data_IF_136017783341
#
_entry.id   IF_136017783341
#
_cell.length_a   1.000
_cell.length_b   1.000
_cell.length_c   1.000
_cell.angle_alpha   90.00
_cell.angle_beta   90.00
_cell.angle_gamma   90.00
#
_symmetry.space_group_name_H-M   'P 1'
#
loop_
_entity.id
_entity.type
_entity.pdbx_description
1 polymer ?
#
# COMPACT_ATOMS: atom_id res chain seq x y z
N UNK A 1 3.19 23.66 -17.15
CA UNK A 1 4.44 22.69 -17.11
C UNK A 1 5.22 22.74 -15.83
N UNK A 2 4.63 21.61 -15.22
CA UNK A 2 5.59 20.84 -14.05
C UNK A 2 5.05 20.21 -13.54
N UNK A 3 5.22 18.46 -13.32
CA UNK A 3 3.66 17.69 -12.77
C UNK A 3 4.88 16.60 -13.58
N UNK A 4 5.99 16.84 -13.38
CA UNK A 4 6.37 15.09 -13.06
C UNK A 4 6.42 14.65 -11.71
N UNK A 5 5.70 14.93 -11.33
CA UNK A 5 5.14 13.90 -10.28
C UNK A 5 5.26 12.52 -10.47
N UNK A 6 6.23 11.91 -9.89
CA UNK A 6 6.78 10.68 -9.79
C UNK A 6 5.25 9.53 -9.85
N UNK A 7 5.31 9.02 -10.98
CA UNK A 7 3.78 7.85 -10.61
C UNK A 7 4.31 6.79 -10.00
N UNK A 8 4.45 6.82 -9.02
CA UNK A 8 4.70 5.51 -7.54
C UNK A 8 3.26 5.09 -7.36
N UNK A 9 2.03 4.94 -8.38
CA UNK A 9 1.04 4.21 -8.18
C UNK A 9 0.32 2.69 -7.33
N UNK A 10 2.11 2.26 -6.72
CA UNK A 10 1.96 0.59 -6.52
C UNK A 10 3.00 0.81 -5.88
N UNK A 11 2.99 1.26 -4.25
CA UNK A 11 3.24 0.89 -3.34
C UNK A 11 2.18 0.84 -1.49
N UNK A 12 2.92 -0.18 -1.47
CA UNK A 12 2.48 -0.67 0.24
C UNK A 12 3.04 0.33 0.85
N UNK A 13 2.32 0.35 1.97
CA UNK A 13 3.03 1.59 2.94
C UNK A 13 3.28 1.16 4.38
N UNK A 14 4.53 0.82 5.13
CA UNK A 14 4.25 0.13 6.45
C UNK A 14 4.89 1.45 7.46
N UNK A 15 4.57 1.24 8.35
CA UNK A 15 4.50 2.35 9.68
C UNK A 15 6.03 1.44 10.26
N UNK A 16 7.00 2.36 10.58
CA UNK A 16 7.66 1.68 11.77
C UNK A 16 7.30 2.27 12.71
N UNK A 17 7.54 0.98 13.82
CA UNK A 17 7.28 0.88 15.51
C UNK A 17 9.25 0.38 16.26
N UNK A 18 9.59 1.44 16.86
CA UNK A 18 10.50 1.42 17.68
C UNK A 18 10.01 1.58 19.03
N UNK A 19 10.92 1.81 20.32
CA UNK A 19 11.31 1.62 21.16
C UNK A 19 12.01 3.37 21.32
N UNK A 20 10.93 3.53 22.73
CA UNK A 20 11.10 5.16 22.93
C UNK A 20 12.66 4.84 23.63
N UNK A 21 13.79 5.88 23.13
CA UNK A 21 14.99 6.11 23.35
C UNK A 21 15.97 5.10 22.54
N UNK A 22 15.16 4.51 22.01
CA UNK A 22 15.93 3.74 20.94
C UNK A 22 16.36 4.22 19.53
N UNK A 23 17.70 4.33 19.17
CA UNK A 23 17.66 4.86 17.98
C UNK A 23 17.81 3.61 16.51
N UNK A 24 17.22 4.41 15.50
CA UNK A 24 16.58 3.50 14.19
C UNK A 24 18.22 2.84 13.85
N UNK A 25 18.73 1.95 13.21
CA UNK A 25 19.29 1.48 12.62
C UNK A 25 19.44 0.98 11.67
N UNK A 26 20.00 1.19 10.39
CA UNK A 26 20.13 0.73 8.98
C UNK A 26 19.61 -0.75 8.56
N UNK A 27 19.43 -1.47 9.31
CA UNK A 27 18.97 -3.14 9.29
C UNK A 27 17.39 -2.82 9.81
N UNK A 28 17.29 -1.78 10.87
CA UNK A 28 15.69 -1.83 11.05
C UNK A 28 14.87 -1.74 9.43
N UNK A 29 15.38 -0.43 8.64
CA UNK A 29 14.98 0.01 7.79
C UNK A 29 14.62 -0.93 6.48
N UNK A 30 16.18 -1.26 6.38
CA UNK A 30 16.23 -2.49 5.35
C UNK A 30 15.44 -3.62 5.52
N UNK A 31 14.94 -4.16 6.51
CA UNK A 31 14.03 -5.22 6.59
C UNK A 31 12.71 -4.82 6.36
N UNK A 32 12.12 -3.14 6.71
CA UNK A 32 10.96 -3.09 5.95
C UNK A 32 11.35 -2.52 4.94
N UNK A 33 11.93 -2.01 3.93
CA UNK A 33 12.49 -1.76 2.63
C UNK A 33 12.23 -3.44 1.80
N UNK A 34 12.77 -4.39 2.62
CA UNK A 34 12.51 -5.41 1.77
C UNK A 34 10.68 -6.07 1.65
N UNK A 35 10.47 -5.29 2.62
CA UNK A 35 8.57 -5.90 2.23
C UNK A 35 7.88 -4.50 2.00
N UNK A 36 7.98 -3.61 1.61
CA UNK A 36 7.42 -1.91 1.30
C UNK A 36 8.17 -1.26 0.70
N UNK A 37 7.94 -0.89 -0.42
CA UNK A 37 8.58 0.46 -1.24
C UNK A 37 8.18 2.05 -0.14
N UNK A 38 7.22 1.53 0.54
CA UNK A 38 6.81 3.12 1.22
C UNK A 38 7.40 3.00 2.68
N UNK A 39 8.12 3.68 3.70
CA UNK A 39 8.08 3.64 4.78
C UNK A 39 7.51 4.98 5.25
N UNK A 40 6.92 4.60 6.36
CA UNK A 40 6.50 6.02 7.35
C UNK A 40 7.16 5.85 8.88
N UNK A 41 7.89 6.56 9.04
CA UNK A 41 8.39 7.13 10.48
C UNK A 41 7.65 8.05 11.03
N UNK A 42 7.36 7.96 12.15
CA UNK A 42 6.55 9.16 13.18
C UNK A 42 7.42 9.12 14.59
N UNK A 43 7.69 10.28 14.90
CA UNK A 43 8.08 10.14 16.33
C UNK A 43 7.30 11.43 16.81
N UNK A 44 7.27 10.63 18.14
CA UNK A 44 6.52 11.81 18.68
C UNK A 44 6.86 11.57 19.96
N UNK A 45 6.03 12.76 21.53
CA UNK A 45 6.48 12.61 23.03
C UNK A 45 5.79 10.98 23.44
N UNK A 46 7.25 10.30 24.17
CA UNK A 46 7.00 9.02 24.80
C UNK A 46 7.35 7.85 23.73
N UNK A 47 7.65 8.11 22.24
CA UNK A 47 8.10 7.37 21.02
C UNK A 47 9.61 8.12 20.10
N UNK A 48 9.95 8.42 20.91
CA UNK A 48 11.12 9.19 20.56
C UNK A 48 12.53 8.98 20.38
N UNK A 49 13.15 9.27 18.96
CA UNK A 49 14.54 8.25 18.65
C UNK A 49 15.29 9.52 18.65
N UNK A 50 16.73 9.71 19.35
CA UNK A 50 17.46 10.77 19.40
C UNK A 50 17.86 10.43 17.62
N UNK A 51 18.54 9.38 16.91
CA UNK A 51 19.07 9.28 15.58
C UNK A 51 18.44 8.32 14.93
N UNK A 52 18.45 8.25 13.27
CA UNK A 52 17.65 7.61 12.24
C UNK A 52 18.91 7.55 11.55
N UNK A 53 19.11 5.96 11.17
CA UNK A 53 20.41 6.08 9.98
C UNK A 53 19.86 5.71 8.95
N UNK A 54 19.96 6.28 7.91
CA UNK A 54 19.44 5.22 6.37
C UNK A 54 19.55 4.76 5.80
N UNK A 55 19.61 3.44 5.32
CA UNK A 55 20.31 2.78 5.04
C UNK A 55 21.01 2.86 3.22
N UNK A 56 22.24 2.45 2.78
CA UNK A 56 22.15 2.52 1.45
C UNK A 56 21.48 2.49 0.44
N UNK A 57 21.08 3.37 -0.41
CA UNK A 57 20.37 3.24 -1.77
C UNK A 57 21.21 2.36 -2.61
N UNK A 58 20.16 1.54 -3.12
CA UNK A 58 20.70 0.58 -4.32
C UNK A 58 19.52 0.20 -4.87
N UNK A 59 19.80 -0.92 -6.27
CA UNK A 59 18.72 -1.09 -7.48
C UNK A 59 17.39 -1.37 -6.31
N UNK A 60 18.11 -2.57 -5.25
CA UNK A 60 16.35 -3.49 -4.67
C UNK A 60 15.50 -2.18 -3.83
N UNK A 61 16.03 -1.25 -3.48
CA UNK A 61 15.50 0.25 -2.56
C UNK A 61 15.29 1.43 -3.85
N UNK A 62 15.73 0.79 -5.38
CA UNK A 62 15.24 1.97 -6.18
C UNK A 62 13.38 2.38 -6.19
N UNK A 63 13.55 3.43 -6.11
CA UNK A 63 11.64 4.16 -5.70
C UNK A 63 11.22 3.70 -4.36
N UNK A 64 11.70 3.70 -3.47
CA UNK A 64 11.48 3.52 -2.57
C UNK A 64 11.63 5.44 -1.79
N UNK A 65 10.43 5.19 -0.94
CA UNK A 65 10.45 6.84 0.19
C UNK A 65 10.53 5.82 1.39
N UNK A 66 11.15 7.06 1.60
CA UNK A 66 11.15 6.83 3.37
C UNK A 66 10.90 8.51 3.71
N UNK A 67 8.98 8.78 4.32
CA UNK A 67 8.53 9.28 4.86
C UNK A 67 9.17 8.87 6.63
N UNK A 68 9.49 10.70 6.90
CA UNK A 68 9.47 11.05 8.40
C UNK A 68 8.49 12.56 8.94
N UNK A 69 8.20 12.04 9.83
CA UNK A 69 7.27 12.99 10.43
C UNK A 69 7.57 13.43 11.88
N UNK A 70 7.61 14.17 12.67
CA UNK A 70 8.37 14.46 13.69
C UNK A 70 7.11 15.21 14.09
N UNK A 71 6.38 14.83 15.79
CA UNK A 71 5.73 15.43 16.65
C UNK A 71 6.42 16.11 17.75
N UNK A 72 7.69 15.47 17.89
CA UNK A 72 8.42 15.24 19.40
C UNK A 72 9.18 17.07 19.77
N UNK A 73 8.77 16.94 21.21
CA UNK A 73 9.63 17.92 21.55
C UNK A 73 11.22 18.29 21.66
N UNK A 74 11.51 16.91 21.65
CA UNK A 74 13.19 16.86 20.86
C UNK A 74 13.40 16.25 19.76
N UNK A 75 14.54 17.20 18.77
CA UNK A 75 15.14 16.75 17.97
C UNK A 75 16.02 15.46 17.50
N UNK A 76 15.72 15.45 16.28
CA UNK A 76 16.38 13.83 15.88
C UNK A 76 17.40 14.13 15.08
N UNK A 77 18.87 13.42 14.92
CA UNK A 77 19.43 13.35 13.78
C UNK A 77 19.13 12.33 12.79
N UNK A 78 18.94 13.00 11.27
CA UNK A 78 19.16 11.84 10.33
C UNK A 78 20.47 11.53 9.71
N UNK A 79 20.89 10.57 9.67
CA UNK A 79 22.65 9.98 9.30
C UNK A 79 22.11 9.19 7.92
N UNK A 80 22.17 10.16 6.62
CA UNK A 80 22.47 9.16 5.61
C UNK A 80 23.77 9.35 5.28
N UNK A 81 23.55 8.26 4.25
CA UNK A 81 24.99 7.22 4.06
C UNK A 81 26.21 7.86 3.19
N UNK A 82 26.17 8.85 2.40
CA UNK A 82 27.40 10.11 2.38
C UNK A 82 27.52 10.88 3.04
N UNK A 83 27.01 10.57 4.55
CA UNK A 83 27.72 11.26 6.06
C UNK A 83 27.08 12.80 6.19
N UNK A 84 25.83 13.31 4.89
CA UNK A 84 25.07 13.84 5.66
C UNK A 84 24.13 13.79 6.73
N UNK A 85 23.91 14.60 7.57
CA UNK A 85 23.33 14.90 8.58
C UNK A 85 22.64 15.83 8.60
N UNK A 86 21.10 15.46 8.81
CA UNK A 86 19.98 16.54 8.98
C UNK A 86 19.37 16.67 10.20
N UNK A 87 18.93 17.54 11.21
CA UNK A 87 18.32 17.75 12.28
C UNK A 87 16.71 18.07 11.46
N UNK A 88 15.76 16.94 12.35
CA UNK A 88 14.52 16.88 12.42
C UNK A 88 14.22 17.57 13.75
N UNK A 89 13.44 18.69 13.11
CA UNK A 89 12.56 19.58 14.43
C UNK A 89 11.05 18.83 14.59
N UNK A 90 10.47 19.70 15.98
CA UNK A 90 9.20 19.58 16.06
C UNK A 90 8.84 20.28 15.01
N UNK A 91 7.50 19.07 14.35
CA UNK A 91 6.45 19.45 13.29
C UNK A 91 7.05 19.49 11.83
N UNK A 92 8.52 18.95 12.24
CA UNK A 92 9.28 18.55 10.59
C UNK A 92 8.31 17.27 10.00
N UNK A 93 8.08 17.09 8.48
CA UNK A 93 8.16 16.29 7.44
C UNK A 93 8.94 16.51 6.82
N UNK A 94 9.62 15.22 6.54
CA UNK A 94 10.67 14.98 4.90
C UNK A 94 10.70 13.65 4.93
N UNK A 95 10.76 13.72 3.35
CA UNK A 95 10.55 12.84 2.55
C UNK A 95 12.09 12.23 1.65
N UNK A 96 12.79 10.94 1.61
CA UNK A 96 13.14 10.53 1.31
C UNK A 96 12.72 9.75 -0.29
N UNK A 97 13.27 9.85 -1.22
CA UNK A 97 13.11 8.87 -2.44
C UNK A 97 15.03 8.30 -2.97
N UNK A 98 14.89 6.94 -2.94
CA UNK A 98 15.67 6.25 -3.13
C UNK A 98 15.87 6.18 -5.26
N UNK A 99 16.88 6.30 -6.09
CA UNK A 99 17.07 6.55 -7.26
C UNK A 99 18.06 5.02 -7.40
N UNK A 100 18.20 4.34 -6.74
CA UNK A 100 19.00 3.09 -6.67
C UNK A 100 20.77 3.05 -6.54
N UNK A 101 20.94 4.65 -6.34
CA UNK A 101 22.35 4.86 -6.08
C UNK A 101 22.18 5.70 -5.30
N UNK A 102 22.04 6.82 -4.89
CA UNK A 102 21.60 7.93 -3.78
C UNK A 102 20.10 8.13 -3.05
N UNK A 103 19.97 8.08 -1.58
CA UNK A 103 18.57 9.11 -1.44
C UNK A 103 18.41 10.31 -1.61
N UNK A 104 17.60 10.93 -2.01
CA UNK A 104 17.17 12.41 -2.70
C UNK A 104 16.13 12.73 -2.09
N UNK A 105 16.32 13.99 -1.32
CA UNK A 105 15.14 14.63 -0.60
C UNK A 105 14.28 15.10 -1.52
N UNK A 106 12.86 14.77 -1.17
CA UNK A 106 11.82 15.76 -2.27
C UNK A 106 11.02 16.30 -0.98
N UNK A 107 10.12 17.34 -1.80
CA UNK A 107 9.42 18.16 -0.84
C UNK A 107 7.87 17.51 -0.45
N UNK A 108 7.04 17.11 -1.63
CA UNK A 108 6.35 16.49 -0.98
C UNK A 108 6.26 14.53 -2.01
N UNK A 109 5.21 13.78 -1.19
CA UNK A 109 5.51 12.75 -1.84
C UNK A 109 3.78 12.40 -2.01
N UNK A 110 3.41 12.44 -2.58
CA UNK A 110 1.97 11.83 -3.71
C UNK A 110 1.39 10.45 -4.10
N UNK A 111 0.95 9.90 -3.29
CA UNK A 111 0.21 7.88 -3.75
C UNK A 111 -1.19 8.43 -4.07
N UNK A 112 -1.00 8.79 -5.34
CA UNK A 112 -2.64 8.50 -6.33
C UNK A 112 -2.69 7.12 -7.17
N UNK A 113 -3.52 6.75 -6.61
CA UNK A 113 -4.00 5.79 -7.86
C UNK A 113 -4.80 6.08 -8.55
N UNK A 114 -4.55 6.53 -10.07
CA UNK A 114 -5.64 6.86 -11.04
C UNK A 114 -6.61 5.72 -11.14
N UNK A 115 -7.89 6.11 -10.89
CA UNK A 115 -8.64 5.21 -11.61
C UNK A 115 -8.49 4.92 -13.33
N UNK A 116 -8.65 3.76 -13.62
CA UNK A 116 -8.38 3.30 -14.79
C UNK A 116 -9.88 3.35 -15.53
N UNK A 117 -10.93 3.00 -14.90
CA UNK A 117 -12.34 3.81 -15.44
C UNK A 117 -13.03 4.06 -13.90
N UNK A 118 -13.88 5.37 -14.46
CA UNK A 118 -14.83 5.80 -13.57
C UNK A 118 -16.02 5.95 -14.04
N UNK A 119 -17.18 5.84 -13.46
CA UNK A 119 -18.37 5.62 -13.43
C UNK A 119 -20.09 4.75 -13.97
N UNK A 120 -18.45 3.64 -14.10
CA UNK A 120 -19.03 2.06 -14.55
C UNK A 120 -19.82 1.23 -12.91
N UNK A 121 -20.67 0.28 -13.70
CA UNK A 121 -20.99 -0.61 -12.51
C UNK A 121 -19.83 -1.45 -11.96
N UNK A 122 -19.87 -1.65 -10.69
CA UNK A 122 -18.79 -2.45 -9.98
C UNK A 122 -19.47 -3.42 -9.20
N UNK A 123 -18.51 -4.37 -8.84
CA UNK A 123 -18.08 -5.66 -8.20
C UNK A 123 -17.51 -5.23 -6.66
N UNK A 124 -17.91 -5.28 -5.94
CA UNK A 124 -16.51 -4.94 -4.91
C UNK A 124 -16.35 -6.16 -4.14
N UNK A 125 -15.21 -6.82 -3.93
CA UNK A 125 -14.55 -7.37 -3.15
C UNK A 125 -14.54 -7.21 -1.83
N UNK A 126 -14.77 -7.90 -0.59
CA UNK A 126 -14.41 -7.35 0.87
C UNK A 126 -14.22 -8.18 1.62
N UNK A 127 -12.70 -8.36 2.57
CA UNK A 127 -12.81 -9.34 3.23
C UNK A 127 -11.64 -8.94 4.31
N UNK A 128 -11.41 -10.16 4.65
CA UNK A 128 -10.12 -10.16 5.67
C UNK A 128 -8.85 -11.46 5.58
N UNK A 129 -7.84 -10.80 5.85
CA UNK A 129 -7.15 -11.70 5.54
C UNK A 129 -6.07 -11.70 6.79
N UNK A 130 -5.07 -13.10 7.03
CA UNK A 130 -4.15 -12.74 8.19
C UNK A 130 -2.77 -13.45 6.71
N UNK A 131 -1.90 -12.60 6.57
CA UNK A 131 -0.80 -13.28 5.56
C UNK A 131 0.30 -14.13 6.17
N UNK A 132 -0.19 -14.47 7.33
CA UNK A 132 0.70 -14.89 8.90
C UNK A 132 0.19 -16.64 7.98
N UNK A 133 -1.17 -16.39 7.50
CA UNK A 133 -2.14 -17.71 7.62
C UNK A 133 -2.23 -18.82 8.87
N UNK A 134 -2.52 -17.97 10.30
CA UNK A 134 -2.63 -18.42 11.67
C UNK A 134 -4.20 -17.79 12.27
N UNK A 135 -4.55 -16.90 11.51
CA UNK A 135 -6.07 -16.30 11.38
C UNK A 135 -7.07 -16.92 10.51
N UNK A 136 -8.16 -17.50 10.37
CA UNK A 136 -9.00 -17.44 9.47
C UNK A 136 -8.94 -16.69 8.65
N UNK A 137 -8.75 -16.70 7.22
CA UNK A 137 -8.87 -15.41 6.14
C UNK A 137 -10.50 -15.82 6.06
N UNK A 138 -11.04 -15.45 4.74
CA UNK A 138 -12.44 -14.83 4.91
C UNK A 138 -12.89 -13.88 3.57
N UNK A 139 -13.50 -14.19 2.32
CA UNK A 139 -14.05 -13.27 1.56
C UNK A 139 -15.83 -12.86 1.71
N UNK A 140 -16.08 -11.66 2.04
CA UNK A 140 -17.21 -12.03 2.39
C UNK A 140 -17.88 -11.87 0.58
N UNK A 141 -20.03 -11.78 1.27
CA UNK A 141 -20.63 -11.95 -0.48
C UNK A 141 -20.05 -10.80 -1.23
N UNK A 142 -20.28 -10.82 -2.41
CA UNK A 142 -19.91 -9.50 -3.31
C UNK A 142 -20.70 -8.24 -2.96
N UNK A 143 -20.45 -6.96 -3.05
CA UNK A 143 -21.21 -5.98 -2.93
C UNK A 143 -21.46 -5.60 -4.45
N UNK A 144 -22.72 -4.93 -4.83
CA UNK A 144 -22.69 -4.77 -6.67
C UNK A 144 -22.96 -2.76 -6.48
N UNK A 145 -22.45 -2.17 -6.86
CA UNK A 145 -22.76 -0.99 -7.34
C UNK A 145 -22.76 -0.74 -8.64
N UNK A 146 -24.14 0.90 -8.49
CA UNK A 146 -24.34 1.07 -9.94
C UNK A 146 -23.44 2.17 -10.47
N UNK A 147 -22.51 2.58 -9.70
CA UNK A 147 -21.24 3.73 -9.80
C UNK A 147 -20.31 3.76 -8.88
N UNK A 148 -18.97 3.17 -9.45
CA UNK A 148 -17.52 3.00 -9.10
C UNK A 148 -16.48 3.41 -9.89
N UNK A 149 -15.07 3.13 -9.16
CA UNK A 149 -14.32 3.32 -9.79
C UNK A 149 -13.47 2.36 -9.75
N UNK A 150 -12.57 1.65 -11.10
CA UNK A 150 -11.70 0.41 -10.76
C UNK A 150 -10.21 0.83 -10.94
N UNK A 151 -9.23 0.25 -11.02
CA UNK A 151 -7.66 0.37 -10.64
C UNK A 151 -7.27 -0.78 -11.31
N UNK A 152 -6.28 -0.14 -11.91
CA UNK A 152 -5.20 -1.52 -12.41
C UNK A 152 -4.33 -2.43 -11.31
N UNK A 153 -4.49 -3.68 -11.08
CA UNK A 153 -3.39 -4.49 -10.99
C UNK A 153 -2.08 -3.88 -10.30
N UNK A 154 -1.55 -3.98 -9.24
CA UNK A 154 -0.43 -3.42 -9.14
C UNK A 154 0.34 -4.49 -9.73
N UNK A 155 1.68 -4.39 -10.72
CA UNK A 155 2.78 -4.79 -11.34
C UNK A 155 3.74 -4.63 -11.04
N UNK A 156 4.15 -3.59 -9.56
CA UNK A 156 5.21 -3.58 -9.53
C UNK A 156 5.70 -3.68 -7.79
N UNK A 157 4.51 -4.22 -7.35
CA UNK A 157 4.61 -4.87 -5.97
C UNK A 157 5.50 -5.93 -5.09
N UNK A 158 6.72 -5.42 -4.18
CA UNK A 158 7.51 -6.30 -3.74
C UNK A 158 7.30 -7.47 -2.85
N UNK A 159 5.94 -7.42 -2.46
CA UNK A 159 5.56 -9.01 -2.49
C UNK A 159 4.35 -9.15 -3.60
N UNK A 160 4.74 -10.51 -4.03
CA UNK A 160 3.79 -11.16 -4.67
C UNK A 160 3.37 -12.30 -4.22
N UNK A 161 3.66 -12.98 -2.92
CA UNK A 161 2.70 -13.69 -2.03
C UNK A 161 1.20 -13.85 -1.58
N UNK A 162 1.02 -12.76 -1.66
CA UNK A 162 -0.24 -12.54 -0.75
C UNK A 162 -1.19 -11.81 -1.86
N UNK A 163 -2.37 -12.26 -2.27
CA UNK A 163 -2.86 -11.65 -3.55
C UNK A 163 -4.32 -12.33 -3.33
N UNK A 164 -5.65 -11.62 -4.28
CA UNK A 164 -6.83 -12.40 -4.52
C UNK A 164 -6.29 -12.55 -6.49
N UNK A 165 -6.77 -13.57 -6.94
CA UNK A 165 -6.96 -13.99 -8.01
C UNK A 165 -8.33 -13.78 -8.45
N UNK A 166 -8.88 -13.20 -9.87
CA UNK A 166 -10.07 -12.82 -9.70
C UNK A 166 -10.21 -13.85 -11.54
N UNK A 167 -10.96 -14.66 -11.22
CA UNK A 167 -11.40 -15.68 -12.17
C UNK A 167 -12.83 -14.71 -13.26
N UNK A 168 -12.50 -14.56 -14.66
CA UNK A 168 -13.84 -14.24 -15.16
C UNK A 168 -14.65 -14.99 -15.83
N UNK A 169 -15.77 -14.62 -16.78
CA UNK A 169 -16.47 -15.61 -17.11
C UNK A 169 -15.62 -16.41 -18.66
N UNK A 170 -15.25 -15.54 -19.28
CA UNK A 170 -13.80 -15.77 -20.46
C UNK A 170 -12.76 -16.63 -19.66
N UNK A 171 -12.57 -16.80 -18.61
CA UNK A 171 -11.21 -17.74 -18.22
C UNK A 171 -10.17 -16.69 -18.40
N UNK A 172 -10.29 -15.71 -18.59
CA UNK A 172 -8.85 -14.24 -17.96
C UNK A 172 -8.93 -14.39 -16.47
N UNK A 173 -7.72 -14.07 -16.54
CA UNK A 173 -7.18 -13.73 -14.66
C UNK A 173 -7.04 -12.03 -14.79
N UNK A 174 -7.15 -11.87 -13.42
CA UNK A 174 -6.58 -10.82 -12.35
C UNK A 174 -6.15 -11.30 -11.17
N UNK A 175 -4.68 -11.13 -11.54
CA UNK A 175 -3.76 -10.60 -9.83
C UNK A 175 -4.10 -9.15 -9.32
N UNK A 176 -5.04 -9.42 -8.22
CA UNK A 176 -4.74 -8.12 -7.18
C UNK A 176 -3.64 -8.15 -5.75
N UNK A 177 -2.57 -7.67 -6.10
CA UNK A 177 -1.94 -7.93 -4.77
C UNK A 177 -2.28 -7.14 -3.51
N UNK A 178 -2.03 -7.92 -2.33
CA UNK A 178 -2.46 -7.14 -0.97
C UNK A 178 -0.87 -7.15 0.17
N UNK A 179 -1.28 -6.67 0.94
CA UNK A 179 0.33 -6.47 1.84
C UNK A 179 0.16 -7.65 2.46
N UNK A 180 1.44 -8.28 2.42
CA UNK A 180 1.64 -9.86 2.76
C UNK A 180 2.84 -9.37 4.28
N UNK A 181 1.93 -8.52 5.00
CA UNK A 181 2.91 -8.58 6.48
C UNK A 181 1.01 -8.25 7.33
N UNK A 182 1.03 -8.34 8.38
CA UNK A 182 -0.12 -7.45 9.19
C UNK A 182 0.32 -6.26 9.84
N UNK A 183 -0.41 -5.06 9.58
CA UNK A 183 -0.32 -3.91 9.76
C UNK A 183 -0.47 -3.97 11.50
N UNK A 184 -1.14 -4.30 12.24
CA UNK A 184 -1.48 -5.18 13.41
C UNK A 184 -1.11 -6.17 13.87
N UNK A 185 0.06 -6.23 14.76
CA UNK A 185 0.31 -7.70 14.77
C UNK A 185 -0.78 -8.52 15.86
N UNK A 186 -1.51 -8.01 15.98
CA UNK A 186 -2.57 -8.90 16.74
C UNK A 186 -3.84 -9.13 16.31
N UNK A 187 -3.98 -7.87 14.55
CA UNK A 187 -5.13 -8.20 13.84
C UNK A 187 -4.94 -8.82 12.63
N UNK A 188 -5.93 -9.19 11.44
CA UNK A 188 -6.19 -9.76 10.02
C UNK A 188 -5.82 -8.38 9.53
N UNK A 189 -5.57 -8.38 7.99
CA UNK A 189 -5.95 -7.16 7.25
C UNK A 189 -7.23 -7.28 6.57
N UNK A 190 -7.70 -5.83 6.26
CA UNK A 190 -8.60 -5.68 5.51
C UNK A 190 -8.27 -5.31 4.03
N UNK A 191 -9.33 -5.54 3.20
CA UNK A 191 -9.18 -5.56 1.69
C UNK A 191 -10.21 -5.38 1.14
N UNK A 192 -10.16 -4.12 0.17
CA UNK A 192 -11.83 -4.28 -0.80
C UNK A 192 -10.91 -3.87 -2.15
N UNK A 193 -11.82 -4.44 -2.80
CA UNK A 193 -11.34 -4.33 -4.38
C UNK A 193 -12.50 -4.12 -5.63
N UNK A 194 -12.20 -3.64 -5.78
CA UNK A 194 -13.50 -3.09 -6.99
C UNK A 194 -13.40 -3.57 -8.17
N UNK A 195 -13.89 -4.38 -8.85
CA UNK A 195 -14.23 -5.21 -10.13
C UNK A 195 -15.02 -4.65 -11.39
N UNK A 196 -14.80 -4.27 -12.58
CA UNK A 196 -16.03 -4.21 -13.81
C UNK A 196 -16.68 -5.23 -13.60
N UNK A 197 -18.11 -4.69 -13.28
CA UNK A 197 -19.06 -5.79 -13.32
C UNK A 197 -19.28 -6.51 -14.94
N UNK A 198 -19.21 -5.63 -15.76
CA UNK A 198 -19.47 -5.97 -17.01
C UNK A 198 -18.10 -7.44 -17.62
N UNK A 199 -16.93 -7.28 -16.87
CA UNK A 199 -16.39 -8.60 -17.52
C UNK A 199 -16.18 -9.80 -16.68
N UNK A 200 -18.02 -9.59 -15.71
CA UNK A 200 -18.75 -10.62 -15.09
C UNK A 200 -17.63 -11.59 -14.17
N UNK A 201 -16.95 -11.29 -13.65
CA UNK A 201 -16.29 -12.15 -12.58
C UNK A 201 -16.99 -12.96 -11.74
N UNK A 202 -16.27 -14.53 -11.83
CA UNK A 202 -17.03 -15.72 -11.08
C UNK A 202 -16.80 -15.75 -10.12
N UNK A 203 -15.15 -16.05 -9.81
CA UNK A 203 -14.42 -16.23 -8.42
C UNK A 203 -13.34 -15.49 -7.99
N UNK A 204 -13.40 -15.59 -6.95
CA UNK A 204 -11.87 -14.68 -6.34
C UNK A 204 -11.77 -16.07 -5.26
N UNK A 205 -10.12 -16.26 -5.25
CA UNK A 205 -9.53 -16.88 -4.54
C UNK A 205 -8.18 -16.05 -4.11
N UNK A 206 -8.20 -16.04 -2.34
CA UNK A 206 -6.87 -15.69 -1.73
C UNK A 206 -6.20 -16.71 -2.02
N UNK A 207 -4.81 -15.85 -2.31
CA UNK A 207 -3.29 -16.90 -1.82
C UNK A 207 -2.66 -16.23 -1.53
N UNK A 208 -2.03 -17.17 -0.44
CA UNK A 208 -0.97 -17.29 0.34
C UNK A 208 0.32 -17.69 -0.09
N UNK A 209 1.34 -17.58 0.05
CA UNK A 209 2.32 -18.21 -0.33
C UNK A 209 2.66 -19.53 -1.49
N UNK A 210 1.67 -19.10 -2.60
CA UNK A 210 1.22 -20.22 -3.28
C UNK A 210 -0.10 -20.90 -3.47
N UNK A 211 -0.31 -20.68 -2.04
CA UNK A 211 -1.75 -21.69 -1.83
C UNK A 211 -3.07 -21.18 -1.60
N UNK A 212 -3.68 -21.94 -2.14
CA UNK A 212 -5.32 -20.86 -2.18
C UNK A 212 -5.49 -21.40 -0.62
N UNK A 213 -6.00 -20.09 0.23
CA UNK A 213 -6.38 -20.50 1.49
C UNK A 213 -7.81 -20.16 1.74
N UNK A 214 -8.31 -19.06 0.54
CA UNK A 214 -10.05 -18.73 1.13
C UNK A 214 -10.25 -18.67 -0.94
N UNK A 215 -11.77 -19.28 -1.07
CA UNK A 215 -12.28 -19.84 -2.69
C UNK A 215 -13.88 -19.06 -2.28
N UNK A 216 -13.71 -17.99 -3.21
CA UNK A 216 -15.24 -17.47 -2.91
C UNK A 216 -15.95 -17.64 -4.50
N UNK A 217 -16.90 -18.34 -4.98
CA UNK A 217 -17.69 -17.98 -6.16
C UNK A 217 -18.36 -16.63 -6.23
N UNK A 218 -18.83 -15.74 -7.26
CA UNK A 218 -18.85 -14.38 -7.17
C UNK A 218 -20.26 -14.85 -8.44
N UNK A 219 -21.60 -14.74 -7.32
CA UNK A 219 -23.00 -14.65 -8.26
C UNK A 219 -23.11 -13.31 -8.86
N UNK A 220 -23.43 -12.86 -10.67
CA UNK A 220 -23.61 -11.63 -11.10
C UNK A 220 -25.31 -11.99 -11.50
N UNK A 221 -25.93 -11.32 -10.46
CA UNK A 221 -27.17 -11.17 -10.96
C UNK A 221 -27.43 -10.31 -12.05
N UNK A 222 -28.58 -10.53 -12.88
CA UNK A 222 -28.85 -9.51 -14.18
C UNK A 222 -29.76 -8.33 -13.75
N UNK A 223 -30.17 -8.10 -12.53
CA UNK A 223 -30.23 -6.83 -11.93
C UNK A 223 -30.28 -5.81 -12.20
N UNK A 224 -30.44 -4.71 -13.05
CA UNK A 224 -30.48 -3.25 -13.68
C UNK A 224 -30.22 -2.08 -11.90
N UNK A 225 -28.83 -1.83 -11.89
CA UNK A 225 -28.73 -0.96 -11.47
C UNK A 225 -28.35 0.19 -11.83
N UNK A 226 -29.41 1.23 -11.19
CA UNK A 226 -29.70 2.56 -11.56
C UNK A 226 -28.86 3.47 -11.08
N UNK A 227 -28.36 4.44 -11.89
CA UNK A 227 -27.55 5.66 -10.91
C UNK A 227 -28.53 6.53 -11.77
N UNK A 228 -28.39 7.59 -10.52
CA UNK A 228 -29.08 8.98 -10.47
C UNK A 228 -27.97 10.46 -9.97
N UNK A 229 -27.98 10.92 -10.73
CA UNK A 229 -26.94 12.16 -11.07
C UNK A 229 -27.94 13.52 -10.92
N UNK A 230 -27.43 13.99 -9.78
CA UNK A 230 -28.50 15.61 -9.48
C UNK A 230 -27.28 16.45 -9.30
N UNK A 231 -28.03 17.44 -10.46
CA UNK A 231 -26.83 18.97 -10.79
C UNK A 231 -26.45 19.46 -12.17
N UNK A 232 -25.67 20.09 -12.63
CA UNK A 232 -25.56 20.25 -13.93
C UNK A 232 -24.45 19.36 -13.96
N UNK A 233 -24.57 18.46 -15.29
CA UNK A 233 -24.03 17.80 -16.30
C UNK A 233 -23.19 18.76 -16.64
N UNK A 234 -21.98 19.25 -16.68
CA UNK A 234 -20.76 20.00 -17.37
C UNK A 234 -20.34 19.22 -17.92
#
# INVERSE_FOLDING_TARGET
MDDSSFDITDLDSLDMHFKNGVDIQKNDLEKLLSKSNLIHITIGNGYHTSNIYIPNANESNKNSVIKINSYASWDSQIHLTNGIQKTLKQNDQLFYISNGFSWQEINEYRTYKKPDKQGIPIVTLLGYYDPENKIDSYIYPSLYGSYGMTYNPNKNAKNKNVYIDVTYHDNTHSQHQLIGYRKDKNLMNKFHINLERDRKPTKANLYIDGKIIYSRDIEIKENRLPTTINGIIV
#
